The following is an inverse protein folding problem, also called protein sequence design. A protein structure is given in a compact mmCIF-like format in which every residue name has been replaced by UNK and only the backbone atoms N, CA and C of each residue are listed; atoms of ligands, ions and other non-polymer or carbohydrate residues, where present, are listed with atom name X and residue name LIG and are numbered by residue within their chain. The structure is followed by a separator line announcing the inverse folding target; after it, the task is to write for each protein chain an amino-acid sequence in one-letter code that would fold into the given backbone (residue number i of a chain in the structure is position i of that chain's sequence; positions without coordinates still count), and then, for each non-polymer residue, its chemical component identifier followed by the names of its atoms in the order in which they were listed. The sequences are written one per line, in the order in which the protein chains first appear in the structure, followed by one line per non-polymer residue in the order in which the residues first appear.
data_IF_661766179607
#
_entry.id   IF_661766179607
#
_cell.length_a   1.000
_cell.length_b   1.000
_cell.length_c   1.000
_cell.angle_alpha   90.00
_cell.angle_beta   90.00
_cell.angle_gamma   90.00
#
_symmetry.space_group_name_H-M   'P 1'
#
loop_
_entity.id
_entity.type
_entity.pdbx_description
1 polymer ?
#
# COMPACT_ATOMS: atom_id res chain seq x y z
N UNK A 1 41.24 -51.83 -13.29
CA UNK A 1 41.70 -50.19 -12.52
C UNK A 1 40.09 -49.30 -13.09
N UNK A 2 39.43 -49.63 -14.50
CA UNK A 2 39.01 -48.50 -14.77
C UNK A 2 37.09 -48.26 -14.19
N UNK A 3 36.65 -50.18 -13.39
CA UNK A 3 35.82 -49.87 -12.75
C UNK A 3 35.70 -49.34 -11.43
N UNK A 4 36.72 -49.44 -11.05
CA UNK A 4 36.39 -48.69 -9.81
C UNK A 4 36.84 -47.01 -9.56
N UNK A 5 37.35 -46.49 -11.53
CA UNK A 5 37.00 -45.15 -11.49
C UNK A 5 35.38 -45.06 -11.72
N UNK A 6 34.93 -45.38 -12.56
CA UNK A 6 33.81 -45.48 -13.20
C UNK A 6 32.93 -45.82 -11.51
N UNK A 7 33.09 -46.23 -10.90
CA UNK A 7 32.31 -46.57 -9.46
C UNK A 7 32.54 -45.30 -8.53
N UNK A 8 33.59 -44.73 -8.45
CA UNK A 8 33.81 -43.35 -7.96
C UNK A 8 33.24 -42.08 -8.36
N UNK A 9 33.08 -41.94 -9.98
CA UNK A 9 32.56 -40.92 -10.73
C UNK A 9 30.61 -41.51 -10.73
N UNK A 10 30.68 -42.48 -10.25
CA UNK A 10 29.07 -42.58 -9.68
C UNK A 10 28.37 -42.30 -9.06
N UNK A 11 29.34 -42.75 -7.52
CA UNK A 11 29.10 -42.12 -6.54
C UNK A 11 29.06 -40.40 -6.27
N UNK A 12 30.07 -40.15 -6.87
CA UNK A 12 29.66 -38.22 -6.98
C UNK A 12 28.82 -38.00 -7.51
N UNK A 13 28.43 -38.45 -8.84
CA UNK A 13 27.34 -37.47 -9.50
C UNK A 13 26.04 -38.30 -8.40
N UNK A 14 25.90 -39.26 -7.49
CA UNK A 14 24.72 -39.84 -6.94
C UNK A 14 24.45 -38.47 -5.69
N UNK A 15 26.04 -38.25 -5.18
CA UNK A 15 26.27 -37.81 -3.88
C UNK A 15 25.80 -35.86 -4.13
N UNK A 16 26.08 -35.78 -5.51
CA UNK A 16 25.98 -34.21 -6.18
C UNK A 16 24.33 -34.11 -6.22
N UNK A 17 23.91 -34.73 -6.78
CA UNK A 17 22.25 -35.18 -7.25
C UNK A 17 21.41 -35.45 -5.65
N UNK A 18 21.67 -35.80 -4.55
CA UNK A 18 21.25 -36.20 -3.40
C UNK A 18 21.83 -34.72 -2.84
N UNK A 19 22.57 -33.71 -3.11
CA UNK A 19 22.85 -32.66 -2.19
C UNK A 19 22.07 -31.15 -2.84
N UNK A 20 22.07 -31.70 -4.56
CA UNK A 20 21.48 -30.55 -5.23
C UNK A 20 19.65 -30.57 -4.87
N UNK A 21 19.30 -31.99 -4.44
CA UNK A 21 17.72 -32.32 -4.46
C UNK A 21 17.48 -31.34 -2.59
N UNK A 22 18.47 -32.04 -1.84
CA UNK A 22 18.27 -31.33 -0.68
C UNK A 22 18.24 -29.95 -0.35
N UNK A 23 19.29 -29.46 -1.07
CA UNK A 23 18.93 -27.73 -1.11
C UNK A 23 18.59 -27.06 -1.73
N UNK A 24 17.44 -27.61 -3.23
CA UNK A 24 16.02 -27.53 -3.69
C UNK A 24 14.86 -27.77 -2.61
N UNK A 25 15.06 -28.92 -2.18
CA UNK A 25 13.53 -29.55 -1.29
C UNK A 25 13.56 -29.00 0.23
N UNK A 26 14.88 -28.88 0.74
CA UNK A 26 14.68 -28.56 1.83
C UNK A 26 15.31 -27.42 2.06
N UNK A 27 16.76 -26.87 1.91
CA UNK A 27 17.10 -25.61 2.40
C UNK A 27 16.45 -24.38 1.51
N UNK A 28 16.07 -24.45 0.17
CA UNK A 28 15.43 -23.32 -0.77
C UNK A 28 14.06 -22.49 0.05
N UNK A 29 13.23 -23.98 0.36
CA UNK A 29 11.92 -23.19 1.09
C UNK A 29 12.38 -22.67 2.13
N UNK A 30 13.41 -22.65 2.34
CA UNK A 30 13.57 -21.43 4.28
C UNK A 30 14.14 -20.18 3.91
N UNK A 31 14.22 -19.96 2.96
CA UNK A 31 14.73 -18.86 2.41
C UNK A 31 13.43 -18.23 1.64
N UNK A 32 12.80 -19.16 1.40
CA UNK A 32 11.54 -18.04 0.71
C UNK A 32 10.80 -18.02 1.33
N UNK A 33 10.63 -18.59 2.79
CA UNK A 33 9.93 -18.23 4.10
C UNK A 33 10.38 -17.26 4.81
N UNK A 34 11.70 -17.03 4.97
CA UNK A 34 12.59 -16.21 5.32
C UNK A 34 12.33 -14.74 4.39
N UNK A 35 12.11 -14.64 3.11
CA UNK A 35 11.87 -13.98 2.45
C UNK A 35 10.48 -13.19 2.64
N UNK A 36 9.46 -14.34 2.25
CA UNK A 36 8.50 -13.63 2.80
C UNK A 36 7.81 -12.93 4.27
N UNK A 37 8.65 -13.04 5.04
CA UNK A 37 8.60 -12.71 6.31
C UNK A 37 9.12 -11.04 5.91
N UNK A 38 10.31 -11.09 5.42
CA UNK A 38 11.11 -10.17 5.43
C UNK A 38 10.52 -8.76 4.08
N UNK A 39 9.31 -9.58 3.34
CA UNK A 39 9.51 -8.45 2.51
C UNK A 39 9.05 -7.17 2.57
N UNK A 40 7.67 -7.24 3.70
CA UNK A 40 7.01 -6.25 4.48
C UNK A 40 8.32 -5.38 4.80
N UNK A 41 8.75 -5.47 5.78
CA UNK A 41 9.85 -4.41 6.56
C UNK A 41 10.85 -3.96 5.57
N UNK A 42 10.93 -4.93 4.76
CA UNK A 42 12.03 -4.27 3.21
C UNK A 42 11.65 -2.99 2.59
N UNK A 43 9.93 -3.50 2.08
CA UNK A 43 9.11 -2.56 1.52
C UNK A 43 8.59 -1.21 2.26
N UNK A 44 8.67 -1.28 3.41
CA UNK A 44 8.26 -0.39 4.34
C UNK A 44 9.75 0.42 4.35
N UNK A 45 10.86 -0.04 4.59
CA UNK A 45 12.23 1.11 4.42
C UNK A 45 12.36 1.82 3.45
N UNK A 46 12.12 0.77 2.01
CA UNK A 46 12.29 1.49 0.73
C UNK A 46 11.40 2.67 0.64
N UNK A 47 10.08 2.25 1.03
CA UNK A 47 8.73 3.68 0.83
C UNK A 47 8.99 5.12 1.88
N UNK A 48 9.63 4.66 2.85
CA UNK A 48 10.20 5.71 4.13
C UNK A 48 11.30 6.43 3.17
N UNK A 49 12.27 5.62 2.96
CA UNK A 49 13.49 6.20 2.74
C UNK A 49 13.56 7.09 1.03
N UNK A 50 12.02 6.62 0.19
CA UNK A 50 11.32 7.43 -0.93
C UNK A 50 11.09 8.37 -0.41
N UNK A 51 10.07 8.51 0.51
CA UNK A 51 9.14 9.32 0.98
C UNK A 51 9.87 10.74 2.05
N UNK A 52 11.28 10.15 2.51
CA UNK A 52 11.91 10.94 3.36
C UNK A 52 13.11 11.92 2.60
N UNK A 53 13.34 11.73 1.33
CA UNK A 53 14.42 12.18 0.17
C UNK A 53 15.59 11.34 0.98
N UNK A 54 15.74 10.57 1.57
CA UNK A 54 17.36 9.43 1.76
C UNK A 54 17.54 8.68 0.25
N UNK A 55 16.81 8.79 -0.69
CA UNK A 55 17.14 7.76 -1.95
C UNK A 55 16.38 8.98 -3.11
N UNK A 56 17.06 8.91 -3.77
CA UNK A 56 16.53 9.87 -4.81
C UNK A 56 15.78 8.46 -5.44
N UNK A 57 14.26 8.97 -5.84
CA UNK A 57 13.29 8.26 -6.05
C UNK A 57 12.73 8.76 -7.09
N UNK A 58 12.42 7.70 -8.25
CA UNK A 58 11.58 8.14 -9.44
C UNK A 58 10.21 7.81 -8.62
N UNK A 59 10.10 8.56 -7.80
CA UNK A 59 9.16 8.77 -7.42
C UNK A 59 8.16 9.50 -7.34
N UNK A 60 7.15 9.92 -8.45
CA UNK A 60 5.96 10.84 -8.45
C UNK A 60 5.19 11.25 -7.78
N UNK A 61 4.64 10.06 -6.79
CA UNK A 61 3.93 10.21 -5.92
C UNK A 61 3.78 11.81 -4.48
N UNK A 62 5.64 11.83 -4.38
CA UNK A 62 5.50 13.39 -3.89
C UNK A 62 6.31 13.78 -5.06
N UNK A 63 5.57 15.42 -5.95
CA UNK A 63 6.55 15.63 -6.90
C UNK A 63 7.84 16.69 -6.04
N UNK A 64 8.63 16.68 -6.42
CA UNK A 64 10.01 16.86 -6.07
C UNK A 64 9.87 18.32 -5.71
N UNK A 65 9.14 19.13 -5.97
CA UNK A 65 8.47 20.36 -5.48
C UNK A 65 7.71 20.27 -4.03
N UNK A 66 6.93 19.12 -3.74
CA UNK A 66 6.35 19.22 -2.61
C UNK A 66 7.56 18.49 -1.56
N UNK A 67 8.65 17.47 -1.93
CA UNK A 67 9.76 17.39 -0.94
C UNK A 67 10.45 19.12 -1.15
N UNK A 68 10.75 19.53 -2.05
CA UNK A 68 11.49 20.96 -1.91
C UNK A 68 10.62 21.65 -1.11
N UNK A 69 9.70 21.82 -1.15
CA UNK A 69 9.11 22.78 -0.49
C UNK A 69 9.07 22.27 1.05
N UNK A 70 9.00 20.67 1.57
CA UNK A 70 9.03 20.51 2.73
C UNK A 70 10.51 20.83 3.36
N UNK A 71 12.03 20.26 2.47
CA UNK A 71 12.85 20.90 2.99
C UNK A 71 13.40 22.41 2.58
N UNK A 72 12.64 23.17 2.14
CA UNK A 72 13.10 24.70 2.44
C UNK A 72 12.73 25.56 3.72
N UNK A 73 11.73 24.22 4.51
CA UNK A 73 11.65 24.88 5.56
C UNK A 73 12.70 24.60 6.92
N UNK A 74 14.49 24.25 6.56
CA UNK A 74 15.04 24.52 7.35
C UNK A 74 15.75 23.14 7.20
N UNK A 75 15.25 21.55 6.51
CA UNK A 75 15.97 20.70 6.89
C UNK A 75 16.74 20.07 6.07
N UNK A 76 18.01 20.11 6.62
CA UNK A 76 19.10 19.62 6.07
C UNK A 76 18.98 18.06 6.33
N UNK A 77 18.76 16.83 5.62
CA UNK A 77 18.70 15.63 5.54
C UNK A 77 17.62 14.99 5.55
N UNK A 78 17.35 13.95 5.93
CA UNK A 78 16.02 13.15 5.70
C UNK A 78 14.77 13.81 6.73
N UNK A 79 13.50 13.75 5.75
CA UNK A 79 12.30 14.46 6.43
C UNK A 79 11.74 13.74 6.87
N UNK A 80 12.41 13.53 8.50
CA UNK A 80 11.29 12.72 9.32
C UNK A 80 10.62 13.26 10.43
N UNK A 81 9.29 12.81 11.16
CA UNK A 81 8.64 13.60 11.79
C UNK A 81 8.04 14.98 11.53
N UNK A 82 7.82 15.19 10.05
CA UNK A 82 7.13 16.38 9.42
C UNK A 82 6.36 16.31 8.55
N UNK A 83 5.05 16.25 8.49
CA UNK A 83 4.23 16.23 7.07
C UNK A 83 4.79 16.65 5.97
N UNK A 84 4.21 15.70 4.86
CA UNK A 84 4.41 16.07 3.25
C UNK A 84 3.13 16.45 2.34
N UNK A 85 2.99 17.17 2.41
CA UNK A 85 1.36 17.19 1.30
C UNK A 85 1.63 16.88 -0.20
N UNK A 86 1.07 15.93 -0.63
CA UNK A 86 1.03 16.14 -2.07
C UNK A 86 -1.07 16.50 -2.47
N UNK A 87 -0.66 17.66 -3.26
CA UNK A 87 -1.72 18.71 -3.16
C UNK A 87 -2.10 18.32 -4.62
N UNK A 88 -1.74 17.28 -5.32
CA UNK A 88 -2.34 17.32 -6.93
C UNK A 88 -3.06 15.29 -6.48
N UNK A 89 -4.61 15.34 -7.17
CA UNK A 89 -5.11 14.20 -7.21
C UNK A 89 -4.11 13.33 -8.50
N UNK A 90 -4.48 12.58 -8.31
CA UNK A 90 -3.33 11.08 -9.08
C UNK A 90 -3.84 11.66 -10.72
N UNK A 91 -3.03 11.12 -11.69
CA UNK A 91 -3.36 11.25 -12.88
C UNK A 91 -2.74 10.21 -13.43
N UNK A 92 -2.11 10.17 -15.28
CA UNK A 92 -1.78 9.49 -16.05
C UNK A 92 -0.37 9.31 -15.61
N UNK A 93 0.47 10.44 -15.19
CA UNK A 93 1.64 10.83 -15.43
C UNK A 93 2.37 9.90 -13.85
N UNK A 94 1.22 9.79 -12.97
CA UNK A 94 1.80 9.05 -11.26
C UNK A 94 2.10 7.30 -12.12
N UNK A 95 3.22 7.13 -11.90
CA UNK A 95 3.88 5.59 -12.06
C UNK A 95 4.72 4.78 -10.47
N UNK A 96 4.71 6.07 -9.68
CA UNK A 96 5.21 5.31 -8.57
C UNK A 96 4.33 4.28 -8.09
N UNK A 97 3.21 4.40 -8.29
CA UNK A 97 1.96 3.94 -7.10
C UNK A 97 1.13 3.02 -8.14
N UNK A 98 1.03 1.69 -8.12
CA UNK A 98 0.02 1.28 -8.98
C UNK A 98 -1.24 1.27 -8.20
N UNK A 99 -2.36 1.24 -9.05
CA UNK A 99 -3.88 1.45 -8.73
C UNK A 99 -3.95 2.70 -7.97
N UNK A 100 -3.56 3.89 -8.52
CA UNK A 100 -3.69 5.26 -7.56
C UNK A 100 -4.92 5.81 -7.56
N UNK A 101 -5.20 6.43 -6.92
CA UNK A 101 -6.32 7.28 -6.16
C UNK A 101 -6.84 8.02 -6.50
N UNK A 102 -7.72 8.54 -7.10
CA UNK A 102 -7.57 10.21 -7.79
C UNK A 102 -8.45 10.82 -6.95
N UNK A 103 -9.56 10.44 -5.69
CA UNK A 103 -10.55 10.76 -5.22
C UNK A 103 -10.22 11.78 -3.91
N UNK A 104 -8.50 11.20 -3.58
CA UNK A 104 -8.64 12.05 -2.23
C UNK A 104 -7.17 12.46 -2.25
N UNK A 105 -6.72 13.87 -1.72
CA UNK A 105 -5.38 14.30 -1.57
C UNK A 105 -4.63 13.44 -0.27
N UNK A 106 -2.98 13.24 -0.38
CA UNK A 106 -2.45 12.53 0.07
C UNK A 106 -1.52 13.44 1.34
N UNK A 107 -1.71 13.01 2.50
CA UNK A 107 -0.18 13.50 3.16
C UNK A 107 0.20 12.57 3.97
N UNK A 108 1.35 12.65 3.82
CA UNK A 108 2.67 11.53 4.37
C UNK A 108 3.19 12.23 5.47
N UNK A 109 3.66 11.37 6.30
CA UNK A 109 4.82 11.30 7.41
C UNK A 109 5.09 10.15 8.15
N UNK A 110 6.86 9.84 7.41
CA UNK A 110 7.68 9.27 8.69
C UNK A 110 8.10 9.89 9.77
N UNK A 111 7.47 8.46 10.81
CA UNK A 111 7.63 8.70 12.28
C UNK A 111 8.91 8.38 12.63
N UNK A 112 9.79 8.94 13.00
CA UNK A 112 10.78 7.72 14.22
C UNK A 112 10.80 8.45 15.77
N UNK A 113 10.65 7.29 16.32
CA UNK A 113 10.07 7.39 17.71
C UNK A 113 10.60 6.72 18.74
N UNK A 114 12.43 6.56 18.54
CA UNK A 114 12.93 6.42 19.59
C UNK A 114 13.79 7.58 20.23
N UNK A 115 13.63 8.58 19.76
CA UNK A 115 13.70 9.74 20.41
C UNK A 115 12.81 10.72 21.00
N UNK A 116 11.58 10.65 20.66
CA UNK A 116 10.88 12.16 21.14
C UNK A 116 9.64 11.37 20.24
N UNK A 117 8.24 11.74 21.47
CA UNK A 117 7.28 11.51 20.88
C UNK A 117 7.00 12.20 19.54
N UNK A 118 5.94 12.10 18.68
CA UNK A 118 5.68 12.78 17.57
C UNK A 118 4.08 13.24 17.60
N UNK A 119 3.76 14.83 17.67
CA UNK A 119 2.30 15.27 17.73
C UNK A 119 1.87 15.46 16.25
N UNK A 120 0.64 14.35 15.96
CA UNK A 120 -0.46 15.15 15.30
C UNK A 120 -1.61 16.13 15.38
N UNK A 121 -1.50 16.94 15.03
CA UNK A 121 -2.41 18.02 14.52
C UNK A 121 -3.94 17.45 13.59
N UNK A 122 -5.18 16.94 13.72
CA UNK A 122 -5.84 16.64 13.03
C UNK A 122 -7.08 18.17 12.84
N UNK A 123 -7.32 18.54 11.67
CA UNK A 123 -8.50 19.58 11.63
C UNK A 123 -9.96 18.67 11.98
N UNK A 124 -10.73 19.56 12.47
CA UNK A 124 -11.99 19.13 12.44
C UNK A 124 -12.90 19.12 10.96
N UNK A 125 -13.06 17.67 10.28
CA UNK A 125 -13.61 17.84 8.98
C UNK A 125 -14.85 17.64 8.96
N UNK A 126 -15.70 18.06 9.56
CA UNK A 126 -16.88 17.63 9.53
C UNK A 126 -17.77 17.14 8.28
N UNK A 127 -18.40 17.14 7.61
CA UNK A 127 -19.14 15.73 6.77
C UNK A 127 -18.15 15.55 5.61
N UNK A 128 -16.98 16.24 5.65
CA UNK A 128 -15.96 15.57 4.67
C UNK A 128 -15.27 14.19 5.51
N UNK A 129 -14.66 13.38 4.38
CA UNK A 129 -13.98 12.20 4.97
C UNK A 129 -12.37 12.67 4.98
N UNK A 130 -11.80 12.72 5.76
CA UNK A 130 -10.46 12.49 6.15
C UNK A 130 -9.95 11.26 7.18
N UNK A 131 -9.53 10.55 6.82
CA UNK A 131 -8.44 9.78 7.19
C UNK A 131 -7.20 9.84 7.66
N UNK A 132 -6.64 9.27 8.46
CA UNK A 132 -4.85 9.16 8.77
C UNK A 132 -5.08 7.52 9.02
N UNK A 133 -4.29 6.73 8.36
CA UNK A 133 -3.82 5.14 8.86
C UNK A 133 -1.87 5.45 9.15
N UNK A 134 -2.07 4.62 10.61
CA UNK A 134 -0.66 4.80 11.30
C UNK A 134 -0.30 3.47 10.87
N UNK A 135 1.00 3.25 10.19
CA UNK A 135 1.11 2.07 9.47
C UNK A 135 2.69 1.36 10.20
N UNK A 136 3.36 0.55 11.27
CA UNK A 136 3.89 0.10 11.34
C UNK A 136 5.35 -0.88 10.33
N UNK A 137 5.98 -0.82 10.70
CA UNK A 137 7.09 -1.56 10.05
C UNK A 137 7.19 -2.86 9.39
N UNK A 138 5.93 -3.36 10.09
CA UNK A 138 5.63 -5.06 9.40
C UNK A 138 4.12 -4.65 8.44
N UNK A 139 4.06 -3.31 7.96
CA UNK A 139 3.22 -3.02 6.95
C UNK A 139 1.43 -2.87 7.78
N UNK A 140 1.26 -3.65 9.35
CA UNK A 140 -0.09 -3.45 9.77
C UNK A 140 -0.12 -2.01 9.90
N UNK A 141 -1.74 -2.01 9.63
CA UNK A 141 -2.11 -0.69 10.32
C UNK A 141 -2.55 -0.66 11.99
N UNK A 142 -2.07 -0.54 12.94
CA UNK A 142 -1.89 -0.14 14.28
C UNK A 142 -3.02 0.75 15.32
N UNK A 143 -3.05 1.83 14.13
CA UNK A 143 -3.87 2.95 14.24
C UNK A 143 -4.71 3.40 13.16
N UNK A 144 -5.70 4.35 13.43
CA UNK A 144 -6.36 5.00 12.39
C UNK A 144 -7.58 6.39 13.20
N UNK A 145 -7.13 7.18 12.60
CA UNK A 145 -7.78 8.52 13.00
C UNK A 145 -8.75 9.23 11.96
N UNK A 146 -9.93 8.24 12.11
CA UNK A 146 -10.57 8.70 11.28
C UNK A 146 -12.37 8.97 11.10
N UNK A 147 -13.07 9.24 10.55
CA UNK A 147 -14.58 8.93 10.88
C UNK A 147 -15.19 7.57 12.04
N UNK A 148 -14.31 6.71 11.88
CA UNK A 148 -15.17 5.77 12.58
C UNK A 148 -14.30 5.75 14.26
N UNK A 149 -13.44 5.89 14.16
CA UNK A 149 -13.14 6.57 15.56
C UNK A 149 -13.38 8.02 16.65
N UNK A 150 -13.35 8.89 15.85
CA UNK A 150 -13.84 10.20 16.15
C UNK A 150 -14.56 10.84 15.54
N UNK A 151 -15.92 10.19 14.65
CA UNK A 151 -16.76 10.85 13.80
C UNK A 151 -16.66 12.03 13.43
N UNK A 152 -15.50 12.27 12.74
CA UNK A 152 -15.30 13.85 12.06
C UNK A 152 -14.60 14.83 13.51
N UNK A 153 -14.52 14.41 14.09
CA UNK A 153 -13.47 15.71 15.02
C UNK A 153 -12.90 15.42 14.98
N UNK A 154 -11.50 16.91 14.98
CA UNK A 154 -10.48 16.93 14.84
C UNK A 154 -9.65 16.88 16.29
N UNK A 155 -8.34 17.07 16.66
CA UNK A 155 -7.59 17.00 17.98
C UNK A 155 -6.18 16.84 17.63
N UNK A 156 -5.75 16.66 19.08
CA UNK A 156 -4.36 16.39 18.83
C UNK A 156 -3.50 15.13 19.54
N UNK A 157 -2.98 14.37 18.78
CA UNK A 157 -2.60 13.49 18.93
C UNK A 157 -1.09 13.02 19.64
N UNK A 158 -0.54 12.14 20.31
CA UNK A 158 0.67 11.98 20.88
C UNK A 158 0.88 10.47 19.94
N UNK A 159 1.87 10.06 18.90
CA UNK A 159 2.34 8.68 18.48
C UNK A 159 3.28 8.67 19.36
N UNK A 160 3.80 7.99 19.95
CA UNK A 160 4.86 7.73 20.96
C UNK A 160 5.34 6.05 21.03
N UNK A 161 6.97 6.11 20.83
CA UNK A 161 7.09 4.76 20.84
C UNK A 161 6.48 3.87 22.18
N UNK A 162 7.36 2.31 21.02
CA UNK A 162 6.43 1.33 22.32
C UNK A 162 7.07 1.25 24.03
N UNK A 163 8.33 1.85 24.15
CA UNK A 163 8.84 1.70 25.15
C UNK A 163 8.40 3.70 25.73
N UNK A 164 8.40 4.33 25.31
CA UNK A 164 8.03 5.64 25.80
C UNK A 164 7.58 6.14 26.80
N UNK A 165 7.49 6.74 28.13
CA UNK A 165 7.43 6.87 28.77
C UNK A 165 6.80 8.87 29.26
N UNK A 166 6.52 9.63 28.41
CA UNK A 166 6.57 10.45 27.99
C UNK A 166 5.19 10.41 28.74
N UNK A 167 5.10 12.18 29.18
CA UNK A 167 3.60 12.32 29.98
C UNK A 167 2.93 13.50 28.98
N UNK A 168 1.79 13.44 28.37
CA UNK A 168 1.12 13.77 27.56
C UNK A 168 -0.33 15.09 28.07
N UNK A 169 0.08 16.21 27.50
CA UNK A 169 -0.95 16.92 28.03
C UNK A 169 -2.75 16.07 28.00
N UNK A 170 -3.47 16.73 29.39
CA UNK A 170 -4.53 16.38 29.29
C UNK A 170 -5.70 15.93 28.35
N UNK A 171 -5.43 17.13 27.04
CA UNK A 171 -6.40 17.16 25.86
C UNK A 171 -5.74 16.66 25.12
N UNK A 172 -4.66 16.37 25.09
CA UNK A 172 -3.77 15.10 24.18
C UNK A 172 -3.60 13.50 24.08
N UNK A 173 -4.63 12.81 23.16
CA UNK A 173 -4.99 11.88 22.92
C UNK A 173 -3.43 11.32 22.69
N UNK A 174 -3.03 9.82 23.33
CA UNK A 174 -1.73 9.10 23.01
C UNK A 174 -2.46 8.00 22.25
N UNK A 175 -1.53 7.49 21.51
CA UNK A 175 -1.74 6.24 20.61
C UNK A 175 0.29 5.82 20.88
N UNK A 176 -0.28 4.66 21.73
CA UNK A 176 1.16 3.93 21.11
C UNK A 176 1.80 3.37 20.36
N UNK A 177 2.91 2.83 19.52
CA UNK A 177 3.19 2.29 18.41
C UNK A 177 3.25 0.97 18.86
N UNK A 178 3.58 0.28 17.95
CA UNK A 178 3.59 -1.21 18.06
C UNK A 178 5.48 -1.27 17.51
N UNK A 179 6.01 -0.28 16.92
CA UNK A 179 7.61 0.05 17.16
C UNK A 179 8.11 1.16 17.02
N UNK A 180 9.23 1.12 16.42
CA UNK A 180 9.85 3.09 16.70
C UNK A 180 9.96 3.47 15.19
N UNK A 181 9.60 2.81 14.07
CA UNK A 181 9.40 3.23 12.92
C UNK A 181 7.93 3.13 12.44
N UNK A 182 7.46 4.53 12.07
CA UNK A 182 6.24 4.40 11.55
C UNK A 182 5.96 5.63 10.20
N UNK A 183 5.09 4.55 9.25
CA UNK A 183 4.48 5.15 8.42
C UNK A 183 2.99 6.10 8.73
N UNK A 184 2.74 7.59 8.50
CA UNK A 184 1.50 7.89 8.70
C UNK A 184 1.09 8.73 7.22
N UNK A 185 -0.04 7.66 6.99
CA UNK A 185 -1.00 8.22 5.79
C UNK A 185 -2.43 8.86 5.89
N UNK A 186 -1.78 10.09 5.63
CA UNK A 186 -3.40 11.16 5.78
C UNK A 186 -4.52 10.77 4.36
N UNK A 187 -5.66 10.58 4.51
CA UNK A 187 -6.33 10.65 2.97
C UNK A 187 -7.33 12.05 3.01
N UNK A 188 -7.76 12.95 2.49
CA UNK A 188 -8.49 14.10 2.28
C UNK A 188 -9.78 13.88 1.00
N UNK A 189 -10.59 13.34 0.72
CA UNK A 189 -11.32 13.55 -0.14
C UNK A 189 -11.91 14.78 -0.86
N UNK A 190 -11.99 14.20 -2.01
CA UNK A 190 -12.42 15.29 -3.12
C UNK A 190 -13.47 14.92 -3.72
N UNK A 191 -14.75 15.42 -4.04
CA UNK A 191 -15.44 15.71 -4.70
C UNK A 191 -15.60 15.46 -6.27
N UNK A 192 -15.02 16.40 -6.41
CA UNK A 192 -14.65 17.08 -7.94
C UNK A 192 -13.67 18.07 -7.99
N UNK A 193 -13.78 18.56 -8.90
CA UNK A 193 -12.68 19.98 -9.64
C UNK A 193 -12.82 21.16 -8.47
N UNK A 194 -14.30 21.58 -8.24
CA UNK A 194 -15.00 22.55 -7.91
C UNK A 194 -14.51 22.48 -6.26
N UNK A 195 -14.40 21.09 -6.04
CA UNK A 195 -13.64 21.00 -4.06
C UNK A 195 -12.53 21.18 -3.67
N UNK A 196 -11.83 21.29 -5.29
CA UNK A 196 -10.49 20.61 -4.81
C UNK A 196 -9.79 22.07 -3.92
N UNK A 197 -10.20 23.26 -3.88
CA UNK A 197 -9.63 24.17 -3.44
C UNK A 197 -9.46 23.89 -1.57
N UNK A 198 -11.08 23.48 -1.62
CA UNK A 198 -11.32 22.90 0.09
C UNK A 198 -10.77 22.25 0.94
N UNK A 199 -10.45 21.05 0.12
CA UNK A 199 -10.06 19.82 0.15
C UNK A 199 -8.10 20.48 0.59
N UNK A 200 -7.86 21.19 -0.46
CA UNK A 200 -6.28 21.71 0.08
C UNK A 200 -6.08 22.41 1.81
N UNK A 201 -7.50 23.05 2.05
CA UNK A 201 -7.46 24.37 2.43
C UNK A 201 -7.31 23.05 3.97
N UNK A 202 -8.71 22.36 4.03
CA UNK A 202 -8.59 20.60 5.07
C UNK A 202 -6.90 20.12 5.45
N UNK A 203 -6.30 19.53 4.00
CA UNK A 203 -5.09 19.25 4.10
C UNK A 203 -4.48 19.78 4.50
N UNK A 204 -3.99 21.23 4.04
CA UNK A 204 -2.84 22.24 5.08
C UNK A 204 -2.87 22.19 6.68
N UNK A 205 -4.25 21.75 6.82
CA UNK A 205 -4.68 21.63 8.52
C UNK A 205 -4.01 20.44 9.33
N UNK A 206 -3.63 19.29 9.13
CA UNK A 206 -2.70 18.52 9.17
C UNK A 206 -1.42 18.85 9.36
N UNK A 207 -0.61 18.92 10.56
CA UNK A 207 0.31 19.06 11.10
C UNK A 207 1.12 17.88 11.75
N UNK A 208 2.51 17.61 11.40
CA UNK A 208 3.49 16.81 12.30
C UNK A 208 4.26 17.49 12.48
N UNK A 209 4.95 17.01 14.21
CA UNK A 209 6.11 17.67 14.87
C UNK A 209 6.39 17.28 15.63
N UNK A 210 7.98 16.69 15.93
CA UNK A 210 8.91 16.56 17.30
C UNK A 210 8.26 17.16 18.62
N UNK A 211 7.58 16.46 19.51
CA UNK A 211 7.34 17.39 20.64
C UNK A 211 8.69 17.26 21.31
N UNK A 212 9.73 16.86 21.37
CA UNK A 212 10.79 17.44 21.67
C UNK A 212 11.99 18.00 20.63
N UNK A 213 11.67 18.57 19.87
CA UNK A 213 12.64 19.48 18.93
C UNK A 213 13.81 18.94 18.72
N UNK A 214 14.48 19.87 20.56
CA UNK A 214 15.95 18.93 20.50
C UNK A 214 16.53 18.02 19.92
N UNK A 215 15.98 16.96 20.26
CA UNK A 215 16.11 15.35 19.85
C UNK A 215 16.18 15.21 18.63
N UNK A 216 16.63 15.27 17.73
CA UNK A 216 16.36 14.34 16.38
C UNK A 216 16.46 13.21 16.17
N UNK A 217 15.50 13.11 15.17
CA UNK A 217 14.97 11.99 14.66
C UNK A 217 15.90 10.88 13.96
N UNK A 218 16.25 9.53 13.78
CA UNK A 218 17.78 8.40 13.86
C UNK A 218 16.90 8.43 12.34
N UNK A 219 17.58 9.16 11.05
CA UNK A 219 17.27 7.75 10.06
C UNK A 219 17.84 6.76 9.90
N UNK A 220 17.27 5.71 9.06
CA UNK A 220 18.18 4.32 8.11
C UNK A 220 19.17 4.57 7.77
N UNK A 221 20.38 3.90 8.22
CA UNK A 221 22.04 3.89 7.95
C UNK A 221 21.84 3.28 6.83
N UNK A 222 21.26 2.28 6.73
CA UNK A 222 21.03 1.41 5.28
C UNK A 222 20.50 2.08 4.43
N UNK A 223 20.50 2.24 2.62
CA UNK A 223 20.54 2.64 2.11
C UNK A 223 19.72 1.43 0.95
N UNK A 224 18.49 1.41 0.86
CA UNK A 224 17.71 0.55 -0.22
C UNK A 224 18.62 0.57 -1.52
N UNK A 225 19.03 -0.66 -2.17
CA UNK A 225 19.27 -0.93 -3.28
C UNK A 225 18.79 -1.69 -4.19
N UNK A 226 18.97 -2.31 -5.13
CA UNK A 226 17.96 -3.33 -5.94
C UNK A 226 18.22 -4.37 -4.97
N UNK A 227 16.45 -5.08 -5.12
CA UNK A 227 16.09 -6.11 -4.57
C UNK A 227 17.14 -7.25 -4.63
N UNK A 228 17.75 -7.67 -6.02
CA UNK A 228 18.52 -8.74 -6.09
C UNK A 228 19.67 -8.44 -5.55
N UNK A 229 20.40 -7.63 -5.66
CA UNK A 229 21.30 -7.30 -4.04
C UNK A 229 20.80 -8.18 -2.90
N UNK A 230 20.89 -8.83 -2.71
CA UNK A 230 20.33 -10.28 -1.30
C UNK A 230 21.39 -9.57 -0.16
N UNK A 231 22.55 -9.46 -0.44
CA UNK A 231 23.04 -8.48 0.93
C UNK A 231 22.88 -7.41 1.27
N UNK A 232 22.46 -6.48 0.14
CA UNK A 232 21.78 -5.17 0.48
C UNK A 232 20.73 -5.40 1.60
N UNK A 233 19.20 -6.15 0.80
CA UNK A 233 17.88 -7.17 1.18
C UNK A 233 18.11 -7.34 2.50
N UNK A 234 18.81 -8.51 2.98
CA UNK A 234 19.32 -8.29 4.02
C UNK A 234 19.68 -7.42 5.43
N UNK A 235 20.68 -6.68 4.94
CA UNK A 235 21.14 -5.83 5.58
C UNK A 235 19.95 -5.07 6.07
N UNK A 236 18.76 -4.36 5.15
CA UNK A 236 18.00 -3.41 5.32
C UNK A 236 17.02 -4.13 6.06
N UNK A 237 16.32 -5.39 6.00
CA UNK A 237 15.79 -6.39 7.05
C UNK A 237 16.18 -6.51 8.19
N UNK A 238 17.48 -6.14 8.87
CA UNK A 238 18.23 -6.62 10.13
C UNK A 238 18.34 -5.53 10.73
N UNK A 239 18.91 -3.75 9.93
CA UNK A 239 18.38 -2.85 10.38
C UNK A 239 16.77 -2.87 11.05
N UNK A 240 15.60 -2.88 10.02
CA UNK A 240 14.64 -2.80 10.36
C UNK A 240 14.40 -2.97 11.74
N UNK A 241 14.59 -4.56 11.60
CA UNK A 241 14.36 -5.53 12.78
C UNK A 241 14.54 -4.87 14.15
N UNK A 242 16.21 -4.24 14.21
CA UNK A 242 17.11 -3.95 15.25
C UNK A 242 16.38 -2.65 15.78
N UNK A 243 15.83 -1.73 15.11
CA UNK A 243 15.24 -0.40 15.41
C UNK A 243 13.40 -0.92 16.32
N UNK A 244 13.31 -1.68 15.88
CA UNK A 244 11.89 -2.16 16.16
C UNK A 244 11.89 -3.41 16.62
N UNK A 245 12.84 -3.57 17.63
CA UNK A 245 13.00 -4.64 18.39
C UNK A 245 11.61 -5.15 19.71
N UNK A 246 11.04 -4.19 20.46
CA UNK A 246 10.04 -4.18 21.17
C UNK A 246 8.69 -4.88 19.82
N UNK A 247 8.65 -4.64 19.14
CA UNK A 247 7.61 -5.34 17.92
C UNK A 247 7.11 -6.76 17.73
N UNK A 248 6.03 -7.10 17.89
CA UNK A 248 5.75 -8.34 18.73
C UNK A 248 6.19 -9.34 16.83
N UNK A 249 5.82 -9.01 16.19
CA UNK A 249 6.71 -9.47 14.92
C UNK A 249 8.27 -10.06 14.89
N UNK A 250 9.02 -8.86 15.35
CA UNK A 250 10.01 -9.13 15.38
C UNK A 250 10.86 -10.05 15.98
N UNK A 251 10.25 -10.75 17.13
CA UNK A 251 10.52 -11.84 17.68
C UNK A 251 10.60 -13.14 17.12
N UNK A 252 9.76 -13.35 16.18
CA UNK A 252 9.83 -14.60 15.06
C UNK A 252 10.66 -14.85 14.40
N UNK A 253 11.55 -13.39 14.05
CA UNK A 253 12.72 -13.26 13.53
C UNK A 253 13.79 -14.99 13.88
N UNK A 254 13.56 -14.92 14.93
CA UNK A 254 14.11 -16.13 15.76
C UNK A 254 13.83 -17.34 15.07
N UNK A 255 12.80 -17.59 13.95
CA UNK A 255 12.34 -19.00 13.69
C UNK A 255 12.65 -18.84 12.26
N UNK A 256 13.66 -17.31 11.36
CA UNK A 256 14.43 -17.56 10.34
C UNK A 256 15.92 -16.84 10.66
N UNK A 257 16.88 -18.24 10.83
CA UNK A 257 18.00 -18.21 10.58
C UNK A 257 18.83 -17.62 9.57
N UNK A 258 18.15 -17.60 8.34
CA UNK A 258 18.86 -17.58 7.04
C UNK A 258 18.87 -15.90 6.89
N UNK A 259 18.00 -14.67 8.21
CA UNK A 259 18.37 -13.55 7.86
C UNK A 259 19.82 -13.04 8.72
N UNK A 260 20.72 -14.14 9.28
CA UNK A 260 21.59 -14.15 9.86
C UNK A 260 21.64 -12.92 11.26
N UNK A 261 20.71 -12.94 11.58
CA UNK A 261 20.22 -11.78 13.03
C UNK A 261 20.41 -12.84 14.16
N UNK A 262 21.84 -11.53 14.84
CA UNK A 262 22.23 -11.70 16.19
C UNK A 262 23.38 -11.49 16.31
N UNK A 263 24.62 -12.09 17.26
CA UNK A 263 26.03 -11.39 17.96
C UNK A 263 26.47 -12.25 17.01
N UNK A 264 27.15 -12.41 15.83
CA UNK A 264 28.11 -12.69 15.34
C UNK A 264 27.20 -13.46 14.56
N UNK A 265 26.45 -13.47 13.91
CA UNK A 265 25.82 -14.13 12.66
C UNK A 265 26.56 -13.36 11.82
N UNK A 266 26.99 -13.84 10.53
CA UNK A 266 27.81 -13.55 9.27
C UNK A 266 27.02 -13.80 8.03
N UNK A 267 26.39 -13.47 7.14
CA UNK A 267 26.25 -13.91 5.99
C UNK A 267 27.18 -14.17 5.22
N UNK A 268 26.71 -15.72 5.10
CA UNK A 268 28.09 -16.67 4.28
C UNK A 268 27.95 -16.91 2.64
N UNK A 269 28.88 -17.55 2.82
CA UNK A 269 28.54 -17.92 1.21
C UNK A 269 27.58 -18.77 0.64
N UNK A 270 26.90 -19.61 1.83
CA UNK A 270 25.92 -20.19 1.69
C UNK A 270 24.42 -19.55 1.41
N UNK A 271 24.52 -18.44 2.49
CA UNK A 271 23.47 -17.64 2.03
C UNK A 271 23.29 -16.64 1.02
N UNK A 272 24.78 -16.24 0.61
CA UNK A 272 24.68 -15.58 -1.05
C UNK A 272 23.79 -16.48 -1.95
N UNK A 273 24.64 -17.75 -1.78
CA UNK A 273 23.63 -18.72 -2.84
C UNK A 273 22.41 -18.59 -2.60
N UNK A 274 21.90 -19.23 -1.58
CA UNK A 274 20.61 -19.27 -1.83
C UNK A 274 19.64 -18.17 -2.17
N UNK A 275 20.18 -16.66 -1.36
CA UNK A 275 19.45 -15.63 -1.73
C UNK A 275 19.43 -15.13 -2.84
N UNK A 276 20.42 -15.50 -3.60
CA UNK A 276 20.60 -15.27 -5.01
C UNK A 276 19.52 -15.68 -5.89
N UNK A 277 19.11 -16.92 -5.16
CA UNK A 277 17.63 -17.66 -5.88
C UNK A 277 16.84 -17.06 -5.88
N UNK A 278 16.53 -16.45 -4.65
CA UNK A 278 15.24 -16.05 -4.05
C UNK A 278 14.86 -15.40 -4.55
N UNK A 279 15.78 -13.76 -4.75
CA UNK A 279 15.74 -12.41 -4.72
C UNK A 279 15.20 -12.29 -5.78
N UNK A 280 15.69 -12.84 -6.93
CA UNK A 280 15.48 -12.46 -8.08
C UNK A 280 14.06 -12.47 -8.71
N UNK A 281 13.68 -13.29 -8.18
CA UNK A 281 12.29 -13.93 -8.72
C UNK A 281 10.97 -13.90 -7.81
N UNK A 282 11.33 -13.17 -6.64
CA UNK A 282 10.68 -13.02 -5.63
C UNK A 282 9.54 -11.59 -6.26
N UNK A 283 9.11 -11.11 -6.53
CA UNK A 283 8.31 -9.97 -7.10
C UNK A 283 7.40 -10.62 -8.17
N UNK A 284 8.22 -11.56 -9.23
CA UNK A 284 7.35 -12.27 -10.64
C UNK A 284 6.31 -13.11 -9.06
N UNK A 285 7.53 -13.86 -8.65
CA UNK A 285 6.45 -14.85 -7.82
C UNK A 285 5.35 -14.72 -6.89
N UNK A 286 5.65 -13.26 -6.29
CA UNK A 286 4.61 -12.55 -5.23
C UNK A 286 2.97 -12.67 -6.07
N UNK A 287 3.71 -11.67 -6.78
CA UNK A 287 2.36 -11.05 -8.21
C UNK A 287 1.02 -12.18 -8.71
N UNK A 288 2.00 -13.53 -9.26
CA UNK A 288 1.35 -14.46 -9.87
C UNK A 288 0.90 -15.32 -8.54
N UNK A 289 1.23 -15.01 -6.64
CA UNK A 289 0.20 -15.56 -6.15
C UNK A 289 -0.91 -14.93 -5.62
N UNK A 290 -0.60 -13.45 -5.70
CA UNK A 290 -1.71 -12.39 -5.54
C UNK A 290 -2.83 -13.13 -6.76
N UNK A 291 -2.50 -12.62 -7.59
CA UNK A 291 -3.19 -13.47 -8.42
C UNK A 291 -4.22 -14.43 -8.80
N UNK A 292 -3.75 -15.25 -8.24
CA UNK A 292 -4.79 -16.84 -7.92
C UNK A 292 -5.52 -16.55 -6.82
N UNK A 293 -5.14 -15.99 -5.71
CA UNK A 293 -5.92 -15.96 -4.53
C UNK A 293 -7.26 -15.01 -4.43
N UNK A 294 -6.66 -13.88 -5.66
CA UNK A 294 -8.51 -13.24 -6.07
C UNK A 294 -9.62 -13.97 -6.33
N UNK A 295 -10.85 -14.83 -5.65
CA UNK A 295 -12.07 -15.04 -6.27
C UNK A 295 -12.84 -13.98 -6.16
N UNK A 296 -13.29 -14.08 -7.56
CA UNK A 296 -14.14 -13.35 -8.74
C UNK A 296 -15.65 -13.72 -8.29
N UNK A 297 -16.88 -12.71 -7.75
CA UNK A 297 -18.07 -12.85 -7.99
C UNK A 297 -18.57 -11.76 -8.77
N UNK A 298 -19.68 -12.26 -9.23
CA UNK A 298 -20.24 -11.23 -10.66
C UNK A 298 -19.04 -10.40 -11.18
N UNK A 299 -18.21 -11.34 -11.58
CA UNK A 299 -16.79 -10.54 -12.26
C UNK A 299 -16.02 -9.60 -11.36
N UNK A 300 -16.23 -9.23 -10.11
CA UNK A 300 -15.34 -8.54 -8.93
C UNK A 300 -15.41 -9.76 -8.08
N UNK A 301 -13.68 -9.28 -7.71
CA UNK A 301 -13.00 -9.60 -6.38
C UNK A 301 -12.98 -9.24 -5.35
N UNK A 302 -12.98 -9.16 -4.18
CA UNK A 302 -13.17 -8.26 -2.64
C UNK A 302 -11.59 -8.85 -2.19
N UNK A 303 -11.59 -7.53 -1.73
CA UNK A 303 -9.99 -7.69 -0.58
C UNK A 303 -10.25 -8.87 0.61
N UNK A 304 -9.06 -9.81 0.87
CA UNK A 304 -8.45 -10.42 1.81
C UNK A 304 -9.10 -9.73 3.06
N UNK A 305 -10.03 -10.65 3.82
CA UNK A 305 -10.77 -10.29 5.23
C UNK A 305 -9.45 -9.16 5.80
N UNK A 306 -8.16 -10.13 6.37
CA UNK A 306 -7.13 -9.22 7.11
C UNK A 306 -6.00 -8.74 6.32
N UNK A 307 -6.91 -7.72 5.14
CA UNK A 307 -6.13 -6.74 4.91
C UNK A 307 -5.72 -5.47 5.86
N UNK A 308 -4.58 -5.35 5.78
CA UNK A 308 -4.02 -4.17 6.73
C UNK A 308 -3.99 -4.38 8.02
N UNK A 309 -4.19 -5.80 8.27
CA UNK A 309 -3.50 -6.33 9.66
C UNK A 309 -3.41 -7.90 9.12
N UNK A 310 -2.44 -7.84 9.13
CA UNK A 310 -1.78 -9.32 8.95
C UNK A 310 -1.57 -10.45 9.28
N UNK A 311 -1.14 -10.16 10.74
CA UNK A 311 -0.76 -11.09 11.92
C UNK A 311 0.97 -11.78 10.81
N UNK A 312 0.49 -12.76 11.48
CA UNK A 312 1.30 -13.96 10.75
C UNK A 312 1.49 -14.46 8.95
N UNK A 313 0.22 -14.01 8.94
CA UNK A 313 0.22 -14.37 7.19
C UNK A 313 1.15 -13.61 6.07
N UNK A 314 2.62 -14.02 6.51
CA UNK A 314 3.97 -13.30 5.87
C UNK A 314 3.61 -13.43 4.52
N UNK A 315 2.69 -14.08 3.88
CA UNK A 315 2.09 -14.57 1.77
C UNK A 315 1.26 -13.24 1.69
N UNK A 316 0.85 -13.08 2.46
CA UNK A 316 -0.95 -11.82 2.42
C UNK A 316 0.14 -10.63 2.42
N UNK A 317 0.68 -10.45 3.62
CA UNK A 317 1.72 -9.35 3.95
C UNK A 317 2.77 -9.00 2.36
N UNK A 318 3.09 -9.56 2.23
CA UNK A 318 4.19 -9.55 1.12
C UNK A 318 3.31 -9.11 -0.08
N UNK A 319 2.11 -9.70 -0.14
CA UNK A 319 1.48 -9.49 -1.92
C UNK A 319 1.18 -7.95 -1.59
N UNK A 320 0.59 -7.76 -0.71
CA UNK A 320 0.10 -6.98 -0.40
C UNK A 320 1.09 -5.38 -0.38
N UNK A 321 2.17 -6.10 0.10
CA UNK A 321 3.23 -4.55 0.10
C UNK A 321 3.85 -4.41 -1.53
N UNK A 322 3.30 -5.43 -2.23
CA UNK A 322 3.74 -5.45 -3.08
C UNK A 322 3.09 -4.42 -4.62
N UNK A 323 1.36 -4.80 -4.01
CA UNK A 323 0.78 -4.37 -5.07
C UNK A 323 -0.50 -3.19 -4.41
N UNK A 324 -0.56 -3.25 -3.23
CA UNK A 324 -1.06 -2.40 -2.25
C UNK A 324 -0.60 -1.66 -1.57
N UNK A 325 0.36 -1.43 -1.54
CA UNK A 325 0.77 -0.44 -0.09
C UNK A 325 0.61 0.28 0.77
N UNK A 326 -0.13 0.48 1.61
CA UNK A 326 -0.61 1.64 2.38
C UNK A 326 -2.44 1.06 2.31
N UNK A 327 -2.85 -0.23 1.47
CA UNK A 327 -4.44 -0.21 1.46
C UNK A 327 -4.92 0.17 3.04
N UNK A 328 -6.20 0.49 2.90
CA UNK A 328 -6.86 0.25 4.50
C UNK A 328 -7.69 -1.22 4.86
N UNK A 329 -7.34 -1.08 5.80
CA UNK A 329 -8.48 -2.24 6.63
C UNK A 329 -10.05 -2.04 6.11
N UNK A 330 -10.75 -3.28 5.70
CA UNK A 330 -11.58 -3.39 5.27
C UNK A 330 -12.82 -2.64 5.94
N UNK A 331 -12.78 -2.18 7.13
CA UNK A 331 -13.79 -1.33 8.05
C UNK A 331 -13.26 0.02 8.03
N UNK A 332 -12.45 0.40 7.11
CA UNK A 332 -11.83 1.98 6.71
C UNK A 332 -12.45 1.85 4.99
N UNK A 333 -11.73 0.94 4.59
CA UNK A 333 -12.33 1.05 3.22
C UNK A 333 -11.91 -0.65 2.20
N UNK A 334 -13.35 -0.92 1.32
CA UNK A 334 -13.17 -1.88 0.71
C UNK A 334 -13.06 -1.69 -0.57
N UNK A 335 -12.18 -2.69 -1.20
CA UNK A 335 -11.64 -2.10 -2.60
C UNK A 335 -12.07 -3.66 -3.89
N UNK A 336 -12.78 -3.40 -4.46
CA UNK A 336 -13.29 -4.17 -5.44
C UNK A 336 -12.38 -3.97 -7.17
N UNK A 337 -12.06 -5.18 -7.01
CA UNK A 337 -11.30 -5.28 -8.41
C UNK A 337 -12.24 -6.38 -9.49
N UNK A 338 -12.28 -5.82 -10.41
CA UNK A 338 -12.55 -6.54 -11.59
C UNK A 338 -11.91 -6.14 -13.16
N UNK A 339 -11.64 -7.29 -13.43
CA UNK A 339 -11.36 -7.56 -14.78
C UNK A 339 -11.82 -8.61 -15.90
N UNK A 340 -12.72 -8.70 -15.61
CA UNK A 340 -13.61 -9.70 -16.32
C UNK A 340 -15.15 -9.75 -16.21
N UNK A 341 -15.62 -9.80 -17.22
CA UNK A 341 -17.02 -10.03 -16.75
C UNK A 341 -16.77 -10.65 -16.15
N UNK A 342 -18.76 -11.10 -15.77
CA UNK A 342 -19.55 -12.40 -14.93
C UNK A 342 -19.25 -13.51 -15.68
N UNK A 343 -19.21 -13.59 -17.33
CA UNK A 343 -19.29 -14.65 -18.14
C UNK A 343 -17.94 -14.90 -17.61
N UNK A 344 -16.86 -14.22 -17.75
CA UNK A 344 -15.65 -14.54 -17.38
C UNK A 344 -14.45 -13.83 -18.79
N UNK A 345 -14.79 -13.50 -19.83
CA UNK A 345 -14.37 -12.10 -20.93
C UNK A 345 -13.36 -11.11 -20.15
N UNK A 346 -12.19 -10.81 -20.84
CA UNK A 346 -11.40 -9.88 -20.26
C UNK A 346 -12.40 -8.75 -20.64
N UNK A 347 -12.31 -7.54 -19.72
CA UNK A 347 -12.83 -6.14 -19.95
C UNK A 347 -11.96 -5.93 -21.00
N UNK A 348 -12.60 -4.96 -21.95
CA UNK A 348 -12.14 -4.74 -23.15
C UNK A 348 -12.41 -3.22 -23.63
N UNK A 349 -11.96 -2.25 -23.76
CA UNK A 349 -11.86 -0.73 -23.63
C UNK A 349 -12.31 -0.11 -25.24
N UNK A 350 -12.56 -0.95 -25.93
CA UNK A 350 -13.17 -0.69 -27.04
C UNK A 350 -14.23 -0.84 -27.36
N UNK A 351 -15.04 -1.84 -26.20
CA UNK A 351 -16.54 -1.78 -26.10
C UNK A 351 -17.31 -0.95 -25.31
N UNK A 352 -18.36 -0.89 -25.09
CA UNK A 352 -19.01 -0.24 -24.15
C UNK A 352 -19.91 -0.97 -22.87
N UNK A 353 -19.92 -0.76 -21.70
CA UNK A 353 -20.21 -0.97 -20.62
C UNK A 353 -21.29 -0.52 -19.91
N UNK A 354 -22.07 -0.33 -19.11
CA UNK A 354 -22.96 -0.26 -18.12
C UNK A 354 -23.09 -0.96 -16.87
N UNK A 355 -22.60 0.01 -15.95
CA UNK A 355 -23.20 -0.69 -14.19
C UNK A 355 -24.62 0.28 -13.44
N UNK A 356 -25.09 -0.33 -12.85
CA UNK A 356 -26.01 0.45 -12.24
C UNK A 356 -25.82 0.32 -10.86
N UNK A 357 -25.58 1.73 -10.27
CA UNK A 357 -25.78 1.71 -8.69
C UNK A 357 -26.93 1.58 -8.44
N UNK A 358 -27.31 0.75 -6.67
CA UNK A 358 -28.40 1.07 -6.11
C UNK A 358 -28.33 2.30 -5.59
N UNK A 359 -29.42 2.66 -5.21
CA UNK A 359 -29.86 4.19 -4.38
C UNK A 359 -28.75 4.17 -2.72
N UNK A 360 -29.13 2.54 -2.38
CA UNK A 360 -28.34 2.19 -1.37
C UNK A 360 -26.93 1.69 -1.13
N UNK A 361 -26.26 2.51 -2.16
CA UNK A 361 -24.73 1.73 -1.69
C UNK A 361 -24.40 1.94 -0.54
N UNK A 362 -23.65 0.85 -0.33
CA UNK A 362 -23.09 0.68 1.49
C UNK A 362 -21.81 1.67 1.71
N UNK A 363 -21.84 2.69 1.62
CA UNK A 363 -20.85 3.73 1.58
C UNK A 363 -21.11 5.05 2.70
N UNK A 364 -20.54 4.82 3.87
CA UNK A 364 -21.06 5.79 5.03
C UNK A 364 -20.46 6.97 4.86
N UNK A 365 -19.24 7.30 3.73
CA UNK A 365 -18.36 8.28 3.08
C UNK A 365 -18.61 8.74 1.94
N UNK A 366 -18.29 7.98 0.83
CA UNK A 366 -18.52 8.15 -0.36
C UNK A 366 -18.22 6.70 -1.00
N UNK A 367 -18.18 6.73 -1.97
CA UNK A 367 -18.27 5.29 -3.10
C UNK A 367 -17.48 6.11 -4.51
N UNK A 368 -16.23 5.32 -5.17
CA UNK A 368 -15.64 6.05 -6.44
C UNK A 368 -15.30 4.43 -7.02
N UNK A 369 -15.62 4.93 -8.62
CA UNK A 369 -15.08 3.95 -9.66
C UNK A 369 -13.77 4.20 -10.68
N UNK A 370 -12.84 3.77 -10.83
CA UNK A 370 -11.88 3.98 -11.33
C UNK A 370 -11.21 3.07 -12.28
N UNK A 371 -10.72 3.59 -13.49
CA UNK A 371 -10.55 2.76 -14.65
C UNK A 371 -8.54 2.93 -15.00
N UNK A 372 -8.23 1.55 -14.86
CA UNK A 372 -6.94 1.57 -15.00
C UNK A 372 -6.45 0.73 -16.36
N UNK A 373 -5.50 0.79 -16.96
CA UNK A 373 -4.63 0.09 -17.74
C UNK A 373 -3.55 -0.47 -17.32
N UNK A 374 -3.47 -1.83 -18.00
CA UNK A 374 -2.43 -2.80 -17.45
C UNK A 374 -1.49 -2.29 -18.22
N UNK A 375 0.24 -2.07 -17.59
CA UNK A 375 0.91 -2.31 -18.42
C UNK A 375 2.09 -3.78 -18.63
N UNK A 376 2.99 -3.59 -19.16
CA UNK A 376 3.81 -4.71 -19.71
C UNK A 376 4.10 -6.06 -18.39
N UNK A 377 3.99 -5.60 -17.42
CA UNK A 377 4.62 -6.02 -16.29
C UNK A 377 3.14 -6.38 -15.57
N UNK A 378 1.76 -6.09 -16.12
CA UNK A 378 0.46 -6.37 -15.32
C UNK A 378 0.38 -5.67 -14.44
N UNK A 379 0.81 -4.47 -13.60
CA UNK A 379 0.58 -3.14 -12.77
C UNK A 379 -0.36 -2.37 -13.55
N UNK A 380 -1.25 -1.83 -12.50
CA UNK A 380 -1.79 -0.86 -13.23
C UNK A 380 -2.54 0.55 -12.74
N UNK A 381 -2.24 1.21 -13.99
CA UNK A 381 -2.29 2.78 -14.10
C UNK A 381 -3.48 3.40 -14.72
N UNK A 382 -3.24 4.43 -14.49
CA UNK A 382 -4.02 6.08 -15.15
C UNK A 382 -3.41 5.90 -16.71
N UNK A 383 -4.67 6.55 -17.64
CA UNK A 383 -4.16 6.43 -18.79
C UNK A 383 -4.15 7.45 -19.39
N UNK A 384 -3.59 8.47 -20.16
CA UNK A 384 -3.93 9.65 -20.74
C UNK A 384 -5.58 9.67 -21.54
N UNK A 385 -5.96 11.00 -21.33
CA UNK A 385 -7.74 10.35 -21.82
C UNK A 385 -7.78 11.79 -21.92
N UNK A 386 -8.56 12.33 -23.13
CA UNK A 386 -9.35 13.73 -23.27
C UNK A 386 -10.05 14.41 -22.68
N UNK A 387 -10.38 14.17 -21.87
CA UNK A 387 -11.05 14.32 -20.99
C UNK A 387 -10.53 14.58 -19.04
N UNK A 388 -9.35 14.02 -19.04
CA UNK A 388 -8.92 13.75 -17.70
C UNK A 388 -9.63 13.24 -16.42
N UNK A 389 -10.19 12.14 -17.15
CA UNK A 389 -11.35 11.56 -15.89
C UNK A 389 -11.25 10.49 -15.92
N UNK A 390 -10.24 10.23 -14.60
CA UNK A 390 -9.80 8.56 -14.45
C UNK A 390 -11.11 8.20 -13.22
N UNK A 391 -11.76 8.56 -12.67
CA UNK A 391 -12.85 8.52 -11.28
C UNK A 391 -14.04 9.05 -11.55
N UNK A 392 -15.13 7.93 -11.36
CA UNK A 392 -16.34 8.77 -10.99
C UNK A 392 -16.74 8.56 -9.14
N UNK A 393 -17.09 9.59 -8.71
CA UNK A 393 -17.29 9.22 -7.85
C UNK A 393 -18.87 9.11 -6.63
N UNK A 394 -19.24 9.39 -5.85
CA UNK A 394 -20.46 10.20 -5.31
C UNK A 394 -21.05 11.30 -5.23
N UNK A 395 -19.64 12.46 -4.90
CA UNK A 395 -19.86 13.37 -5.13
C UNK A 395 -19.53 14.32 -6.55
N UNK A 396 -18.95 13.43 -7.42
CA UNK A 396 -18.59 13.77 -8.84
C UNK A 396 -19.46 14.76 -9.54
N UNK A 397 -18.80 16.25 -9.67
CA UNK A 397 -19.35 17.22 -10.21
C UNK A 397 -20.17 16.80 -11.44
N UNK A 398 -21.90 17.10 -11.38
CA UNK A 398 -22.98 17.09 -12.48
C UNK A 398 -23.54 15.47 -12.63
N UNK A 399 -22.62 14.61 -11.28
CA UNK A 399 -23.05 12.86 -11.42
C UNK A 399 -25.05 12.83 -11.69
N UNK A 400 -25.43 12.58 -12.16
CA UNK A 400 -26.91 12.61 -12.17
C UNK A 400 -27.33 11.03 -11.75
N UNK A 401 -28.13 11.04 -10.77
CA UNK A 401 -29.08 9.66 -10.29
C UNK A 401 -30.72 9.96 -11.20
N UNK A 402 -31.17 8.55 -11.35
CA UNK A 402 -32.41 8.17 -11.46
C UNK A 402 -33.33 8.38 -10.60
N UNK A 403 -34.96 8.99 -10.95
CA UNK A 403 -36.29 9.59 -10.02
C UNK A 403 -35.76 8.36 -8.66
N UNK A 404 -35.20 7.53 -8.79
CA UNK A 404 -35.41 6.27 -7.94
C UNK A 404 -34.07 6.42 -6.89
N UNK A 405 -33.36 7.11 -7.48
CA UNK A 405 -32.54 7.28 -6.76
C UNK A 405 -30.99 6.03 -7.26
N UNK A 406 -31.16 5.18 -8.11
CA UNK A 406 -29.94 4.63 -8.62
C UNK A 406 -28.64 5.78 -9.88
N UNK A 407 -27.73 5.14 -9.85
CA UNK A 407 -27.25 5.72 -10.46
C UNK A 407 -26.58 5.00 -11.78
N UNK A 408 -26.94 5.00 -13.00
CA UNK A 408 -26.66 4.42 -14.18
C UNK A 408 -24.87 5.16 -14.82
N UNK A 409 -24.01 4.37 -14.35
CA UNK A 409 -22.32 4.69 -15.13
C UNK A 409 -22.04 4.04 -16.40
N UNK A 410 -21.56 4.60 -16.70
CA UNK A 410 -21.22 4.73 -18.63
C UNK A 410 -19.64 4.29 -18.59
N UNK A 411 -19.17 2.95 -19.26
CA UNK A 411 -18.01 2.98 -19.15
C UNK A 411 -17.65 2.84 -20.49
N UNK A 412 -16.70 2.91 -21.34
CA UNK A 412 -16.49 2.64 -22.74
C UNK A 412 -15.77 3.85 -23.17
N UNK A 413 -15.43 3.90 -24.83
CA UNK A 413 -14.36 4.63 -25.52
C UNK A 413 -15.25 5.89 -25.83
N UNK A 414 -16.82 6.72 -25.56
CA UNK A 414 -17.44 7.57 -26.31
C UNK A 414 -18.21 7.30 -24.97
N UNK A 415 -18.27 8.81 -24.91
CA UNK A 415 -20.04 9.00 -23.78
C UNK A 415 -21.31 8.56 -24.73
N UNK A 416 -22.27 7.79 -24.25
CA UNK A 416 -23.87 8.08 -24.61
C UNK A 416 -23.99 9.64 -24.76
N UNK A 417 -25.02 9.67 -25.76
CA UNK A 417 -25.78 10.76 -25.69
C UNK A 417 -26.44 11.18 -24.63
N UNK A 418 -26.07 12.85 -24.02
CA UNK A 418 -26.73 12.69 -22.90
C UNK A 418 -26.60 12.28 -21.26
N UNK A 419 -25.31 11.57 -21.31
CA UNK A 419 -25.08 10.74 -20.20
C UNK A 419 -23.93 11.25 -20.12
N UNK A 420 -22.70 12.57 -20.53
CA UNK A 420 -21.19 12.30 -20.24
C UNK A 420 -20.92 12.62 -18.95
N UNK A 421 -21.77 13.28 -17.89
CA UNK A 421 -21.37 13.61 -16.79
C UNK A 421 -21.20 12.21 -15.94
N UNK A 422 -22.38 10.75 -16.20
CA UNK A 422 -21.86 9.14 -15.75
C UNK A 422 -21.06 8.53 -16.56
N UNK A 423 -20.36 9.47 -17.23
CA UNK A 423 -19.22 8.04 -18.18
C UNK A 423 -17.73 8.38 -17.55
N UNK A 424 -17.08 7.65 -18.22
CA UNK A 424 -15.76 7.34 -17.41
C UNK A 424 -15.21 6.58 -18.56
N UNK A 425 -13.84 7.30 -19.31
CA UNK A 425 -13.48 6.82 -20.51
C UNK A 425 -12.80 5.56 -20.55
N UNK A 426 -12.32 4.61 -21.08
CA UNK A 426 -11.50 3.53 -21.11
C UNK A 426 -10.47 3.44 -22.35
N UNK A 427 -9.41 2.58 -21.70
CA UNK A 427 -8.15 2.84 -22.65
C UNK A 427 -8.55 1.83 -24.12
N UNK A 428 -7.34 2.22 -25.29
CA UNK A 428 -7.55 0.78 -25.89
C UNK A 428 -7.01 -0.21 -25.47
N UNK A 429 -7.43 -1.73 -25.76
CA UNK A 429 -7.07 -3.05 -25.17
C UNK A 429 -7.80 -3.42 -23.65
N UNK A 430 -7.14 -4.09 -23.06
CA UNK A 430 -7.70 -4.71 -21.59
C UNK A 430 -7.82 -3.23 -20.61
N UNK A 431 -8.19 -3.72 -19.75
CA UNK A 431 -8.82 -2.46 -18.99
C UNK A 431 -9.10 -3.03 -17.53
N UNK A 432 -8.89 -2.81 -16.03
CA UNK A 432 -9.25 -2.72 -15.11
C UNK A 432 -10.05 -2.01 -14.44
N UNK A 433 -11.30 -2.36 -13.52
CA UNK A 433 -11.75 -1.66 -13.16
C UNK A 433 -12.00 -1.49 -11.77
N UNK A 434 -11.89 -0.55 -10.55
CA UNK A 434 -11.78 -0.53 -9.34
C UNK A 434 -12.82 0.14 -8.84
N UNK A 435 -13.94 -0.63 -7.75
CA UNK A 435 -14.85 0.15 -7.49
C UNK A 435 -14.55 -0.07 -5.90
N UNK A 436 -14.69 1.46 -5.23
CA UNK A 436 -14.09 1.69 -3.89
C UNK A 436 -15.43 2.01 -2.74
N UNK A 437 -14.96 1.47 -1.96
CA UNK A 437 -16.11 2.14 -0.73
C UNK A 437 -15.69 2.44 0.80
N UNK A 438 -16.00 3.92 0.76
CA UNK A 438 -14.94 4.65 2.14
C UNK A 438 -16.03 4.48 3.41
N UNK A 439 -15.37 3.98 4.45
CA UNK A 439 -16.83 4.23 5.29
C UNK A 439 -17.65 2.73 5.28
N UNK A 440 -17.23 1.85 4.68
CA UNK A 440 -18.53 0.67 4.44
C UNK A 440 -19.24 0.40 5.30
N UNK A 441 -20.43 -0.21 5.30
CA UNK A 441 -21.44 -0.73 6.18
C UNK A 441 -20.75 -2.01 6.40
N UNK A 442 -21.32 -2.77 7.69
CA UNK A 442 -21.42 -4.32 7.61
C UNK A 442 -21.19 -5.07 6.56
N UNK A 443 -22.44 -4.83 6.28
CA UNK A 443 -22.66 -5.64 4.72
C UNK A 443 -21.54 -6.05 3.83
N UNK A 444 -20.39 -4.57 3.66
CA UNK A 444 -19.96 -4.90 2.64
C UNK A 444 -18.65 -5.27 3.53
N UNK A 445 -18.43 -4.81 4.48
CA UNK A 445 -17.05 -5.64 5.07
C UNK A 445 -16.82 -6.82 5.39
N UNK A 446 -18.14 -7.86 5.19
CA UNK A 446 -18.20 -9.15 5.68
C UNK A 446 -18.63 -9.89 3.99
N UNK A 447 -18.33 -8.77 2.99
CA UNK A 447 -18.59 -9.73 1.52
C UNK A 447 -20.15 -9.92 1.55
N UNK A 448 -20.94 -9.49 2.21
CA UNK A 448 -22.54 -10.09 2.12
C UNK A 448 -23.00 -9.27 0.92
N UNK A 449 -22.70 -8.01 0.89
CA UNK A 449 -22.64 -7.00 -0.60
C UNK A 449 -21.69 -6.81 -1.39
N UNK A 450 -21.78 -6.79 -2.68
CA UNK A 450 -20.94 -7.05 -3.58
C UNK A 450 -21.12 -6.21 -4.86
N UNK A 451 -20.24 -5.10 -5.31
CA UNK A 451 -21.10 -4.29 -6.83
C UNK A 451 -21.44 -5.01 -7.74
N UNK A 452 -22.34 -4.03 -7.96
CA UNK A 452 -23.53 -4.92 -9.32
C UNK A 452 -22.28 -4.89 -10.75
N UNK A 453 -22.86 -5.75 -11.01
CA UNK A 453 -21.84 -6.52 -12.47
C UNK A 453 -22.08 -5.29 -13.66
N UNK A 454 -20.94 -5.28 -14.48
CA UNK A 454 -20.88 -4.48 -15.54
C UNK A 454 -20.95 -5.54 -16.75
N UNK A 455 -22.46 -4.65 -17.14
CA UNK A 455 -22.59 -5.32 -18.51
C UNK A 455 -22.56 -4.70 -19.93
N UNK A 456 -21.92 -6.03 -20.70
CA UNK A 456 -21.85 -5.23 -21.87
C UNK A 456 -23.00 -4.68 -22.73
N UNK A 457 -22.41 -3.55 -23.77
CA UNK A 457 -24.06 -2.77 -24.32
C UNK A 457 -23.49 -3.45 -26.05
#
# INVERSE_FOLDING_TARGET
MINRIVSGVLVLILLATALALWAMKVELPKYQDAFLYSFGPYEFVRSVQDLSGQREADSDMFTAEAIQAAALNGAEGALLNREVHNSRLADHTLRSVTTPNNDTLYTSAVLELSQTPVEISVPEAGDRYLSIALMDVFTDQFAHIGPRETGGAGGTYWIVGPEDTSIAPADVKVIRATGNDVWMLARVFVSGQTDLAAAKAMQNGIRVRSVFPDREPIPFKTKVSDIADSKNFTAVVQEALARNGAHPQTQRAADFPQLSLGEGAEYGPIDAFFWSLVTPRAEASLTAQVNDQLSAQLGWSAPPENIGIYGDDDRLRSGIALIGFGALRREDAVYYRMTRTEDGELLDGTKSYRMTLPADVPAQAFWSLSIYKPDETGRFFFFENPTGRYSLNSGSDGLMAEADGRVVLHIGPTPPPGATSNWLPTPDGAFAAFFRLYLPTDAAVQSVWMPPAMIKE
#
